data_IF_622696280826
#
_entry.id   IF_622696280826
#
_cell.length_a   1.000
_cell.length_b   1.000
_cell.length_c   1.000
_cell.angle_alpha   90.00
_cell.angle_beta   90.00
_cell.angle_gamma   90.00
#
_symmetry.space_group_name_H-M   'P 1'
#
loop_
_entity.id
_entity.type
_entity.pdbx_description
1 polymer ?
#
# COMPACT_ATOMS: atom_id res chain seq x y z
N UNK A 1 28.76 -56.71 20.31
CA UNK A 1 28.06 -55.33 20.90
C UNK A 1 28.59 -54.39 19.82
N UNK A 2 27.34 -53.73 19.09
CA UNK A 2 27.96 -53.60 17.82
C UNK A 2 26.58 -52.06 17.96
N UNK A 3 27.63 -50.63 18.40
CA UNK A 3 26.43 -49.54 18.66
C UNK A 3 26.88 -48.65 17.50
N UNK A 4 25.55 -48.39 17.19
CA UNK A 4 24.99 -47.60 16.00
C UNK A 4 25.45 -46.34 16.91
N UNK A 5 25.81 -44.83 16.10
CA UNK A 5 25.85 -43.79 16.24
C UNK A 5 25.12 -42.96 15.78
N UNK A 6 23.56 -43.21 16.13
CA UNK A 6 23.01 -41.75 15.01
C UNK A 6 23.70 -40.37 15.33
N UNK A 7 23.64 -39.84 14.50
CA UNK A 7 23.86 -38.00 14.41
C UNK A 7 22.71 -37.63 13.90
N UNK A 8 22.21 -37.35 14.61
CA UNK A 8 21.45 -35.93 14.60
C UNK A 8 22.39 -34.88 13.98
N UNK A 9 21.50 -34.30 12.53
CA UNK A 9 21.99 -32.77 12.79
C UNK A 9 20.95 -32.05 12.47
N UNK A 10 20.96 -31.08 14.04
CA UNK A 10 20.25 -30.37 14.14
C UNK A 10 20.56 -29.03 12.83
N UNK A 11 19.30 -29.15 12.17
CA UNK A 11 19.26 -27.75 11.55
C UNK A 11 18.85 -26.23 12.06
N UNK A 12 19.92 -25.66 12.29
CA UNK A 12 19.89 -24.34 13.06
C UNK A 12 18.78 -23.22 12.15
N UNK A 13 17.13 -23.55 11.86
CA UNK A 13 17.54 -21.95 11.65
C UNK A 13 17.83 -20.53 11.56
N UNK A 14 18.81 -20.30 11.16
CA UNK A 14 19.29 -18.75 11.63
C UNK A 14 18.11 -17.54 11.46
N UNK A 15 17.53 -17.10 12.20
CA UNK A 15 16.76 -16.31 12.41
C UNK A 15 17.13 -14.94 12.42
N UNK A 16 17.65 -14.03 11.34
CA UNK A 16 18.47 -12.99 11.55
C UNK A 16 17.82 -12.03 12.06
N UNK A 17 18.06 -11.42 13.15
CA UNK A 17 17.27 -9.89 13.84
C UNK A 17 17.53 -9.15 13.21
N UNK A 18 17.06 -8.62 12.39
CA UNK A 18 17.06 -7.27 11.69
C UNK A 18 17.55 -6.24 12.69
N UNK A 19 18.58 -5.73 13.28
CA UNK A 19 18.84 -5.03 14.19
C UNK A 19 17.91 -3.63 13.56
N UNK A 20 16.98 -2.84 13.88
CA UNK A 20 17.12 -1.72 13.76
C UNK A 20 17.15 -0.63 14.09
N UNK A 21 18.65 0.16 13.32
CA UNK A 21 19.17 1.47 13.86
C UNK A 21 17.82 2.18 14.45
N UNK A 22 18.01 2.94 15.67
CA UNK A 22 17.26 4.25 15.92
C UNK A 22 17.51 5.71 15.64
N UNK A 23 18.51 5.22 14.86
CA UNK A 23 19.10 6.30 13.71
C UNK A 23 18.25 6.66 12.53
N UNK A 24 18.95 7.84 11.62
CA UNK A 24 18.26 8.31 10.44
C UNK A 24 17.79 7.15 9.40
N UNK A 25 16.62 7.25 9.11
CA UNK A 25 16.58 6.27 7.58
C UNK A 25 17.70 6.35 7.08
N UNK A 26 18.34 5.04 6.69
CA UNK A 26 19.49 4.52 5.87
C UNK A 26 18.44 3.45 4.83
N UNK A 27 18.44 4.03 3.26
CA UNK A 27 18.04 2.89 2.20
C UNK A 27 19.59 1.86 2.20
N UNK A 28 19.49 1.28 2.40
CA UNK A 28 19.82 -0.35 1.96
C UNK A 28 19.39 -1.32 1.11
N UNK A 29 18.80 -0.76 0.42
CA UNK A 29 18.21 -1.31 -1.03
C UNK A 29 17.66 -0.95 -2.06
N UNK A 30 18.03 -0.55 -3.47
CA UNK A 30 17.44 0.63 -4.01
C UNK A 30 15.83 0.05 -4.37
N UNK A 31 15.29 -0.75 -4.56
CA UNK A 31 13.96 -1.25 -4.93
C UNK A 31 13.10 -2.26 -3.80
N UNK A 32 11.83 -2.44 -3.79
CA UNK A 32 11.35 -3.37 -3.53
C UNK A 32 10.83 -4.71 -3.75
N UNK A 33 11.31 -5.25 -3.73
CA UNK A 33 11.23 -7.25 -4.07
C UNK A 33 9.76 -7.40 -4.04
N UNK A 34 9.48 -8.53 -4.27
CA UNK A 34 8.41 -9.50 -4.31
C UNK A 34 8.38 -9.85 -3.12
N UNK A 35 9.38 -10.23 -2.22
CA UNK A 35 9.32 -10.64 -1.08
C UNK A 35 9.42 -9.32 0.19
N UNK A 36 10.23 -8.22 -0.38
CA UNK A 36 9.60 -6.99 0.55
C UNK A 36 8.05 -6.91 0.59
N UNK A 37 7.49 -6.69 -0.31
CA UNK A 37 6.03 -6.80 -0.83
C UNK A 37 5.78 -7.53 -0.26
N UNK A 38 5.56 -9.56 -0.29
CA UNK A 38 4.95 -10.02 0.67
C UNK A 38 5.07 -10.18 2.40
N UNK A 39 5.79 -9.58 2.39
CA UNK A 39 6.54 -9.37 4.05
C UNK A 39 5.57 -8.05 4.29
N UNK A 40 5.48 -7.14 4.04
CA UNK A 40 4.80 -6.08 3.84
C UNK A 40 3.27 -6.61 4.20
N UNK A 41 2.79 -7.03 3.43
CA UNK A 41 1.99 -7.53 3.05
C UNK A 41 0.86 -8.40 4.91
N UNK A 42 2.17 -9.47 5.25
CA UNK A 42 2.02 -10.10 6.51
C UNK A 42 2.40 -8.75 7.59
N UNK A 43 2.53 -7.75 7.69
CA UNK A 43 3.20 -6.46 8.67
C UNK A 43 1.62 -6.28 8.52
N UNK A 44 0.77 -5.99 7.40
CA UNK A 44 -0.09 -5.18 7.56
C UNK A 44 -1.63 -6.53 7.95
N UNK A 45 -1.40 -7.46 7.44
CA UNK A 45 -2.26 -9.06 8.17
C UNK A 45 -1.74 -8.95 9.49
N UNK A 46 -1.31 -8.37 10.14
CA UNK A 46 -0.70 -8.39 11.73
C UNK A 46 -1.73 -7.60 12.60
N UNK A 47 -1.32 -6.32 12.16
CA UNK A 47 -2.49 -5.61 11.97
C UNK A 47 -3.95 -5.67 12.35
N UNK A 48 -4.53 -6.07 11.08
CA UNK A 48 -5.59 -6.65 10.66
C UNK A 48 -5.87 -7.74 11.62
N UNK A 49 -5.37 -8.80 11.89
CA UNK A 49 -6.06 -10.21 12.79
C UNK A 49 -5.81 -9.22 14.54
N UNK A 50 -5.26 -8.52 14.76
CA UNK A 50 -5.09 -8.22 16.63
C UNK A 50 -6.13 -7.47 16.67
N UNK A 51 -6.85 -7.00 18.04
CA UNK A 51 -7.53 -6.73 18.46
C UNK A 51 -7.69 -5.03 18.85
N UNK A 52 -6.73 -4.45 18.76
CA UNK A 52 -5.96 -3.21 19.04
C UNK A 52 -7.57 -1.65 18.52
N UNK A 53 -7.31 -0.88 19.15
CA UNK A 53 -8.51 -0.21 19.45
C UNK A 53 -8.46 1.52 18.53
N UNK A 54 -6.84 1.64 18.48
CA UNK A 54 -6.32 3.04 18.13
C UNK A 54 -5.15 2.56 17.27
N UNK A 55 -4.76 3.58 16.23
CA UNK A 55 -3.74 3.21 15.62
C UNK A 55 -2.27 3.20 16.27
N UNK A 56 -2.33 3.87 17.57
CA UNK A 56 -0.95 4.31 18.33
C UNK A 56 -1.10 2.97 19.04
N UNK A 57 -2.01 2.25 19.89
CA UNK A 57 -2.13 1.21 20.42
C UNK A 57 -1.47 0.10 19.51
N UNK A 58 -1.99 -0.22 18.49
CA UNK A 58 -1.72 -1.33 17.37
C UNK A 58 -0.04 -1.29 17.06
N UNK A 59 0.39 0.03 16.63
CA UNK A 59 1.61 0.21 16.41
C UNK A 59 2.57 -0.24 18.02
N UNK A 60 1.77 -0.06 19.08
CA UNK A 60 2.64 -0.44 20.19
C UNK A 60 2.30 -1.47 20.47
N UNK A 61 1.64 -2.34 19.61
CA UNK A 61 0.95 -3.94 19.91
C UNK A 61 1.89 -5.24 19.74
N UNK A 62 1.76 -6.21 19.77
CA UNK A 62 2.57 -7.71 19.25
C UNK A 62 2.41 -7.53 17.92
N UNK A 63 1.36 -6.66 16.94
CA UNK A 63 1.25 -6.60 15.87
C UNK A 63 2.28 -6.41 14.73
N UNK A 64 3.13 -5.04 15.90
CA UNK A 64 4.33 -4.48 15.22
C UNK A 64 5.65 -5.45 15.75
N UNK A 65 6.56 -5.66 15.16
CA UNK A 65 7.34 -6.74 15.90
C UNK A 65 8.75 -5.43 15.70
N UNK A 66 8.79 -4.72 15.02
CA UNK A 66 9.57 -3.37 15.43
C UNK A 66 9.32 -2.57 16.53
N UNK A 67 8.10 -2.44 17.05
CA UNK A 67 7.93 -1.73 18.43
C UNK A 67 8.71 -1.67 19.47
N UNK A 68 9.47 -2.57 19.56
CA UNK A 68 10.72 -2.25 20.71
C UNK A 68 11.96 -1.53 20.06
N UNK A 69 12.25 -1.09 19.14
CA UNK A 69 12.99 -0.19 18.28
C UNK A 69 12.30 1.21 18.03
N UNK A 70 11.11 1.67 18.32
CA UNK A 70 10.87 2.77 17.90
C UNK A 70 11.55 4.00 18.62
N UNK A 71 11.48 5.27 18.49
CA UNK A 71 12.17 5.92 18.99
C UNK A 71 10.93 6.82 20.14
N UNK A 72 10.86 7.57 21.22
CA UNK A 72 10.03 7.57 22.18
C UNK A 72 9.20 8.87 21.73
N UNK A 73 9.48 9.83 20.74
CA UNK A 73 8.85 10.75 20.06
C UNK A 73 8.16 10.20 18.93
N UNK A 74 8.08 8.92 18.41
CA UNK A 74 7.00 8.28 17.08
C UNK A 74 5.59 8.87 17.74
N UNK A 75 5.12 9.29 16.34
CA UNK A 75 3.68 9.64 16.45
C UNK A 75 2.99 8.56 15.29
N UNK A 76 2.33 7.49 15.84
CA UNK A 76 1.36 6.65 14.53
C UNK A 76 0.07 6.69 15.00
N UNK A 77 -0.61 8.14 14.50
CA UNK A 77 -2.05 8.24 15.04
C UNK A 77 -3.32 8.78 13.84
N UNK A 78 -2.34 8.74 12.75
CA UNK A 78 -2.89 8.84 11.41
C UNK A 78 -4.65 8.32 11.29
N UNK A 79 -4.96 9.12 10.59
CA UNK A 79 -6.77 8.59 10.12
C UNK A 79 -6.44 7.77 8.69
N UNK A 80 -7.88 7.43 7.98
CA UNK A 80 -7.30 6.56 7.07
C UNK A 80 -6.25 6.19 5.60
N UNK A 81 -6.07 7.76 5.48
CA UNK A 81 -4.82 8.45 4.33
C UNK A 81 -3.84 7.89 4.94
N UNK A 82 -3.75 8.66 5.95
CA UNK A 82 -2.38 8.90 6.78
C UNK A 82 -1.92 7.06 7.52
N UNK A 83 -2.97 6.31 7.65
CA UNK A 83 -2.70 5.00 8.29
C UNK A 83 -1.79 4.13 6.68
N UNK A 84 -2.34 4.43 5.66
CA UNK A 84 -2.33 3.86 4.36
C UNK A 84 -0.52 4.13 4.24
N UNK A 85 -0.47 5.67 4.48
CA UNK A 85 1.38 6.20 4.02
C UNK A 85 2.09 5.46 5.38
N UNK A 86 1.68 5.99 6.16
CA UNK A 86 2.12 5.72 7.57
C UNK A 86 2.65 3.79 8.45
N UNK A 87 1.73 2.98 7.42
CA UNK A 87 2.81 1.68 7.56
C UNK A 87 3.35 1.67 6.51
N UNK A 88 3.21 1.94 5.29
CA UNK A 88 3.99 1.89 4.44
C UNK A 88 5.62 2.46 4.39
N UNK A 89 5.59 3.60 5.36
CA UNK A 89 6.77 4.75 5.85
C UNK A 89 7.45 3.79 6.81
N UNK A 90 7.03 3.33 7.25
CA UNK A 90 7.06 3.08 8.45
C UNK A 90 7.93 1.50 8.27
N UNK A 91 7.14 0.42 7.78
CA UNK A 91 8.03 -0.79 7.09
C UNK A 91 9.07 -0.61 6.29
N UNK A 92 8.85 0.56 5.32
CA UNK A 92 10.35 0.57 4.17
C UNK A 92 11.37 1.35 5.17
N UNK A 93 11.14 2.20 6.46
CA UNK A 93 12.13 2.33 7.26
C UNK A 93 12.66 1.43 7.94
N UNK A 94 12.15 0.77 8.72
CA UNK A 94 12.55 -0.33 9.55
C UNK A 94 13.60 -1.49 8.59
N UNK A 95 13.14 -1.50 7.34
CA UNK A 95 13.81 -2.60 6.53
C UNK A 95 14.74 -1.80 5.65
N UNK A 96 15.21 -1.05 5.49
CA UNK A 96 15.98 0.04 4.78
C UNK A 96 15.78 0.24 3.07
N UNK A 97 14.42 0.44 2.59
CA UNK A 97 13.59 0.34 1.68
C UNK A 97 13.76 1.86 1.16
N UNK A 98 13.56 1.99 0.01
CA UNK A 98 13.29 3.57 -0.36
C UNK A 98 11.29 3.51 -0.15
N UNK A 99 11.54 4.87 -0.22
CA UNK A 99 9.97 5.02 0.12
C UNK A 99 9.98 6.62 -0.67
N UNK A 100 8.38 7.16 -1.15
CA UNK A 100 8.47 8.46 -1.59
C UNK A 100 6.57 8.69 -1.40
N UNK A 101 6.22 9.52 -1.34
CA UNK A 101 4.91 10.23 -1.17
C UNK A 101 4.27 11.44 -1.92
N UNK A 102 3.50 11.48 -2.46
CA UNK A 102 2.92 12.47 -2.60
C UNK A 102 2.88 14.13 -1.65
N UNK A 103 3.31 14.90 -2.05
CA UNK A 103 3.63 15.93 -1.14
C UNK A 103 2.55 17.28 -1.73
N UNK A 104 2.18 16.87 -3.18
CA UNK A 104 1.36 18.05 -3.65
C UNK A 104 0.52 17.26 -4.75
N UNK A 105 -1.34 17.36 -4.72
CA UNK A 105 -1.83 16.96 -5.67
C UNK A 105 -2.81 18.17 -5.98
N UNK A 106 -3.43 18.10 -7.72
CA UNK A 106 -3.53 19.63 -8.03
C UNK A 106 -5.05 19.04 -8.69
N UNK A 107 -6.43 19.24 -8.42
CA UNK A 107 -7.39 19.02 -8.98
C UNK A 107 -7.48 18.76 -10.40
N UNK A 108 -7.94 18.68 -11.55
CA UNK A 108 -8.16 18.26 -13.03
C UNK A 108 -9.22 18.76 -12.74
N UNK A 109 -10.02 19.05 -12.16
CA UNK A 109 -11.38 20.02 -12.76
C UNK A 109 -10.52 21.36 -12.28
N UNK A 110 -9.88 22.31 -12.06
CA UNK A 110 -9.43 23.63 -12.24
C UNK A 110 -9.45 23.69 -10.05
N UNK A 111 -9.90 24.59 -10.15
CA UNK A 111 -10.02 25.03 -8.59
C UNK A 111 -11.23 25.05 -7.69
N UNK A 112 -10.82 24.31 -6.69
CA UNK A 112 -11.97 23.47 -6.12
C UNK A 112 -11.74 24.21 -4.41
N UNK A 113 -12.87 24.24 -3.95
CA UNK A 113 -13.04 24.46 -2.17
C UNK A 113 -12.45 23.42 -1.42
N UNK A 114 -12.31 22.25 -2.12
CA UNK A 114 -11.39 21.03 -2.01
C UNK A 114 -11.45 19.98 -2.83
N UNK A 115 -10.10 19.95 -3.20
CA UNK A 115 -9.96 18.89 -4.03
C UNK A 115 -9.23 17.48 -3.51
N UNK A 116 -9.99 17.16 -2.30
CA UNK A 116 -10.19 16.02 -1.94
C UNK A 116 -11.56 15.06 -2.38
N UNK A 117 -12.42 16.49 -3.05
CA UNK A 117 -13.88 16.09 -3.81
C UNK A 117 -13.90 16.53 -5.22
N UNK A 118 -12.56 16.20 -5.83
CA UNK A 118 -12.24 16.66 -7.13
C UNK A 118 -13.77 15.92 -8.23
N UNK A 119 -14.29 16.62 -8.74
CA UNK A 119 -14.99 15.68 -10.14
C UNK A 119 -14.51 14.62 -11.23
N UNK A 120 -13.31 15.45 -11.32
CA UNK A 120 -12.25 14.82 -12.55
C UNK A 120 -11.27 14.22 -11.97
N UNK A 121 -11.25 14.38 -10.40
CA UNK A 121 -10.04 13.53 -9.39
C UNK A 121 -8.81 14.61 -9.85
N UNK A 122 -7.53 13.98 -9.55
CA UNK A 122 -6.20 14.56 -8.86
C UNK A 122 -4.80 14.01 -9.81
N UNK A 123 -3.95 15.21 -10.45
CA UNK A 123 -2.74 14.68 -10.31
C UNK A 123 -1.87 14.99 -9.44
N UNK A 124 -1.08 14.36 -9.24
CA UNK A 124 0.39 14.39 -8.25
C UNK A 124 1.12 15.61 -9.11
N UNK A 125 1.75 16.47 -8.77
CA UNK A 125 2.32 17.82 -9.14
C UNK A 125 3.49 17.77 -8.36
N UNK A 126 4.03 17.56 -6.89
CA UNK A 126 4.81 17.01 -5.94
C UNK A 126 5.08 16.03 -5.22
N UNK A 127 6.11 15.22 -5.38
CA UNK A 127 6.44 14.24 -4.63
C UNK A 127 7.34 14.54 -3.81
N UNK A 128 7.40 13.75 -2.94
CA UNK A 128 8.92 13.60 -1.90
C UNK A 128 10.14 13.22 -2.50
N UNK A 129 10.92 13.99 -3.15
CA UNK A 129 12.13 13.25 -3.41
C UNK A 129 13.08 13.72 -2.35
N UNK A 130 13.89 12.46 -1.78
CA UNK A 130 14.79 12.43 -0.85
C UNK A 130 16.47 12.65 -1.08
N UNK A 131 17.09 13.68 -2.17
CA UNK A 131 17.85 13.95 -2.82
C UNK A 131 19.19 13.95 -1.72
N UNK A 132 18.64 14.13 -0.21
CA UNK A 132 19.21 14.52 0.75
C UNK A 132 19.73 13.70 2.35
N UNK A 133 19.36 12.39 1.81
CA UNK A 133 18.72 11.37 3.21
C UNK A 133 19.92 11.37 4.32
N UNK A 134 21.26 11.52 3.99
CA UNK A 134 22.18 11.18 5.42
C UNK A 134 21.79 11.50 6.59
N UNK A 135 20.73 12.12 6.69
CA UNK A 135 20.15 12.54 8.15
C UNK A 135 19.03 12.96 8.25
N UNK A 136 18.22 11.88 7.42
CA UNK A 136 16.04 11.79 7.27
C UNK A 136 16.20 11.39 8.85
N UNK A 137 15.72 12.18 9.61
CA UNK A 137 15.19 12.04 10.99
C UNK A 137 13.39 11.12 10.45
N UNK A 138 13.34 10.04 10.84
CA UNK A 138 12.40 8.99 10.34
C UNK A 138 10.81 9.13 10.95
N UNK A 139 11.23 9.81 12.50
CA UNK A 139 10.01 10.19 13.55
C UNK A 139 9.16 11.55 12.96
N UNK A 140 10.28 12.41 12.57
CA UNK A 140 9.54 13.61 11.93
C UNK A 140 9.10 13.48 10.59
N UNK A 141 9.97 12.96 10.16
CA UNK A 141 8.95 12.09 8.92
C UNK A 141 7.81 11.63 8.99
N UNK A 142 7.64 10.43 9.59
CA UNK A 142 6.38 10.18 9.64
C UNK A 142 5.26 10.84 10.18
N UNK A 143 5.40 11.83 11.08
CA UNK A 143 4.53 12.99 11.49
C UNK A 143 4.56 14.09 10.60
N UNK A 144 5.56 14.42 9.38
CA UNK A 144 4.98 15.32 8.67
C UNK A 144 4.17 14.86 7.36
N UNK A 145 3.94 13.93 7.08
CA UNK A 145 3.47 12.59 6.17
C UNK A 145 2.02 12.90 6.79
N UNK A 146 1.25 12.74 7.89
CA UNK A 146 0.43 12.53 8.82
C UNK A 146 -0.09 14.14 8.45
N UNK A 147 0.67 15.10 8.15
CA UNK A 147 0.16 16.36 8.19
C UNK A 147 0.25 17.32 6.54
N UNK A 148 0.61 16.16 5.75
CA UNK A 148 0.30 16.31 4.38
C UNK A 148 -0.50 15.16 3.39
N UNK A 149 -0.29 13.96 3.89
CA UNK A 149 -1.89 12.80 3.54
C UNK A 149 -2.79 13.43 3.14
N UNK A 150 -4.02 13.09 2.23
CA UNK A 150 -5.20 12.93 2.60
C UNK A 150 -5.63 12.37 1.48
N UNK A 151 -6.99 11.86 1.77
CA UNK A 151 -7.71 11.01 0.69
C UNK A 151 -7.84 11.60 -0.74
N UNK A 152 -7.24 12.37 -0.88
CA UNK A 152 -6.97 13.23 -2.30
C UNK A 152 -5.91 12.51 -3.23
N UNK A 153 -4.77 12.31 -2.53
CA UNK A 153 -3.66 11.46 -3.14
C UNK A 153 -4.33 10.31 -3.51
N UNK A 154 -5.22 9.61 -3.26
CA UNK A 154 -5.90 8.56 -3.88
C UNK A 154 -7.73 8.67 -5.12
N UNK A 155 -7.68 9.78 -5.16
CA UNK A 155 -8.59 10.45 -5.86
C UNK A 155 -7.93 10.28 -7.34
N UNK A 156 -7.25 9.54 -7.84
CA UNK A 156 -6.41 9.77 -9.15
C UNK A 156 -6.59 8.57 -10.15
N UNK A 157 -6.65 8.84 -11.29
CA UNK A 157 -7.48 7.77 -12.33
C UNK A 157 -6.50 6.97 -12.77
N UNK A 158 -5.90 5.59 -12.81
CA UNK A 158 -5.23 4.52 -12.99
C UNK A 158 -4.45 4.81 -14.06
N UNK A 159 -4.30 5.35 -14.74
CA UNK A 159 -3.72 5.97 -16.32
C UNK A 159 -2.99 6.87 -16.00
N UNK A 160 -2.49 7.55 -14.40
CA UNK A 160 -1.04 8.52 -14.44
C UNK A 160 -0.21 7.65 -13.75
N UNK A 161 0.47 6.85 -14.65
CA UNK A 161 1.81 5.89 -14.16
C UNK A 161 2.74 6.26 -14.38
N UNK A 162 2.88 7.63 -15.14
CA UNK A 162 4.35 7.96 -15.92
C UNK A 162 5.16 9.24 -15.17
N UNK A 163 6.33 9.06 -14.73
CA UNK A 163 7.60 10.39 -14.33
C UNK A 163 7.01 10.77 -12.88
N UNK A 164 6.97 12.54 -12.61
CA UNK A 164 7.11 12.85 -11.44
C UNK A 164 5.19 12.81 -11.34
N UNK A 165 4.25 12.43 -12.17
CA UNK A 165 2.79 12.82 -12.28
C UNK A 165 2.39 11.35 -11.69
N UNK A 166 2.82 10.09 -11.55
CA UNK A 166 2.65 9.01 -11.46
C UNK A 166 2.02 8.76 -10.12
N UNK A 167 0.66 8.19 -10.01
CA UNK A 167 -0.17 7.70 -8.87
C UNK A 167 0.99 6.65 -8.36
N UNK A 168 1.18 6.62 -6.64
CA UNK A 168 2.19 5.52 -5.83
C UNK A 168 1.19 4.60 -6.11
N UNK A 169 -0.32 4.42 -6.91
CA UNK A 169 -1.20 3.13 -6.91
C UNK A 169 -1.23 2.91 -8.04
N UNK A 170 -1.47 1.24 -8.35
CA UNK A 170 -1.97 0.56 -9.57
C UNK A 170 -3.42 -0.35 -9.13
N UNK A 171 -3.82 -0.11 -10.41
CA UNK A 171 -5.18 -0.77 -10.23
C UNK A 171 -4.37 -2.09 -10.67
N UNK A 172 -5.31 -3.06 -9.81
CA UNK A 172 -4.34 -4.53 -9.87
C UNK A 172 -5.86 -5.57 -10.62
N UNK A 173 -5.38 -6.19 -11.02
CA UNK A 173 -6.10 -7.27 -11.79
C UNK A 173 -7.12 -8.33 -10.78
N UNK A 174 -8.51 -7.90 -11.09
CA UNK A 174 -8.85 -8.75 -9.87
C UNK A 174 -8.91 -10.58 -9.99
N UNK A 175 -8.38 -10.72 -9.42
CA UNK A 175 -7.53 -12.44 -9.25
C UNK A 175 -7.13 -12.38 -8.17
N UNK A 176 -6.84 -14.01 -7.55
CA UNK A 176 -6.10 -14.55 -6.17
C UNK A 176 -4.63 -14.18 -6.51
N UNK A 177 -3.55 -13.34 -5.74
CA UNK A 177 -2.74 -12.98 -5.55
C UNK A 177 -2.42 -11.56 -6.35
N UNK A 178 -3.72 -11.04 -6.71
CA UNK A 178 -3.34 -9.49 -7.16
C UNK A 178 -3.98 -8.48 -6.50
N UNK A 179 -5.13 -9.14 -5.55
CA UNK A 179 -5.71 -8.48 -4.41
C UNK A 179 -5.07 -9.46 -3.29
N UNK A 180 -4.17 -8.88 -2.71
CA UNK A 180 -4.02 -9.24 -1.12
C UNK A 180 -3.29 -8.32 0.14
N UNK A 181 -3.27 -9.21 1.08
CA UNK A 181 -2.35 -8.16 2.29
C UNK A 181 -2.03 -7.48 1.90
N UNK A 182 -1.94 -6.29 2.24
CA UNK A 182 -1.27 -4.87 1.77
C UNK A 182 -1.81 -4.19 0.65
N UNK A 183 -3.04 -4.53 -0.44
CA UNK A 183 -3.52 -3.92 -1.28
C UNK A 183 -4.55 -2.96 -0.58
N UNK A 184 -4.93 -1.55 -1.11
CA UNK A 184 -5.71 -1.13 -0.39
C UNK A 184 -7.18 -1.01 -0.99
N UNK A 185 -8.59 -0.69 -0.67
CA UNK A 185 -9.19 -0.57 -1.24
C UNK A 185 -10.09 1.25 -0.62
N UNK A 186 -10.41 2.28 -2.12
CA UNK A 186 -10.43 3.40 -1.70
C UNK A 186 -12.16 3.69 -2.69
N UNK A 187 -12.47 4.64 -1.59
CA UNK A 187 -13.79 4.92 -2.11
C UNK A 187 -13.30 6.56 -2.18
N UNK A 188 -14.66 7.09 -3.16
CA UNK A 188 -14.05 8.80 -3.61
C UNK A 188 -14.93 9.89 -2.22
N UNK A 189 -15.87 9.15 -1.56
CA UNK A 189 -16.31 9.89 -0.33
C UNK A 189 -15.53 9.66 1.04
N UNK A 190 -14.15 9.17 0.91
CA UNK A 190 -13.19 9.61 1.95
C UNK A 190 -12.88 8.86 2.58
N UNK A 191 -12.44 7.00 2.42
CA UNK A 191 -12.52 6.38 2.98
C UNK A 191 -11.21 5.34 2.08
N UNK A 192 -10.36 5.06 2.63
CA UNK A 192 -9.34 4.01 2.26
C UNK A 192 -9.28 3.34 3.26
N UNK A 193 -8.84 1.94 3.53
CA UNK A 193 -8.66 0.96 3.80
C UNK A 193 -7.83 -0.37 3.43
N UNK A 194 -6.87 -0.38 4.22
CA UNK A 194 -5.63 -2.03 4.01
C UNK A 194 -6.60 -2.84 3.95
N UNK A 195 -6.68 -3.50 2.60
CA UNK A 195 -6.98 -5.34 2.69
C UNK A 195 -5.84 -6.19 3.88
N UNK A 196 -6.21 -6.84 4.44
CA UNK A 196 -5.23 -7.64 5.33
C UNK A 196 -5.18 -9.33 5.53
N UNK A 197 -6.83 -10.08 4.60
CA UNK A 197 -6.92 -11.00 4.65
C UNK A 197 -7.94 -11.16 3.16
N UNK A 198 -7.71 -12.35 2.72
CA UNK A 198 -8.65 -13.08 1.22
C UNK A 198 -8.73 -14.14 2.00
N UNK A 199 -9.76 -14.96 2.09
CA UNK A 199 -10.74 -15.85 2.56
C UNK A 199 -10.53 -16.85 0.92
N UNK A 200 -10.70 -18.07 1.65
CA UNK A 200 -10.60 -18.92 0.42
C UNK A 200 -11.82 -19.43 -0.31
N UNK A 201 -12.89 -18.58 0.47
CA UNK A 201 -14.14 -17.95 -0.38
C UNK A 201 -14.10 -16.90 -0.89
N UNK A 202 -13.20 -16.48 -0.96
CA UNK A 202 -12.97 -14.93 -2.00
C UNK A 202 -13.21 -13.93 -1.29
N UNK A 203 -13.96 -13.84 -0.16
CA UNK A 203 -14.26 -12.90 0.81
C UNK A 203 -12.98 -12.26 1.49
N UNK A 204 -12.67 -10.55 0.96
CA UNK A 204 -11.97 -9.62 1.47
C UNK A 204 -12.27 -9.55 2.94
N UNK A 205 -11.27 -9.12 3.03
CA UNK A 205 -11.46 -8.63 4.95
C UNK A 205 -10.13 -7.08 5.10
N UNK A 206 -10.71 -5.91 5.19
CA UNK A 206 -10.31 -4.95 5.27
C UNK A 206 -9.71 -4.34 7.00
N UNK A 207 -8.93 -3.29 7.12
CA UNK A 207 -8.41 -2.91 8.29
C UNK A 207 -8.88 -1.22 8.24
N UNK A 208 -9.05 -0.18 8.64
CA UNK A 208 -8.95 1.00 8.92
C UNK A 208 -8.58 1.69 10.06
N UNK A 209 -7.76 2.91 9.74
CA UNK A 209 -8.12 3.95 11.20
C UNK A 209 -8.87 5.08 10.65
N UNK A 210 -10.17 5.23 11.61
CA UNK A 210 -11.16 6.21 11.23
C UNK A 210 -10.81 8.06 11.69
N UNK A 211 -11.19 8.43 11.03
CA UNK A 211 -11.12 10.07 11.31
C UNK A 211 -11.07 10.41 12.80
N UNK A 212 -11.98 9.57 13.79
CA UNK A 212 -12.16 9.44 15.00
C UNK A 212 -10.76 8.48 15.86
N UNK A 213 -9.87 8.23 15.49
CA UNK A 213 -9.34 7.14 15.91
C UNK A 213 -8.81 6.02 16.48
N UNK A 214 -10.47 5.76 15.91
CA UNK A 214 -10.83 4.15 16.03
C UNK A 214 -10.26 3.16 14.51
N UNK A 215 -9.61 1.62 15.52
CA UNK A 215 -9.28 0.80 14.32
C UNK A 215 -10.41 -0.24 14.38
N UNK A 216 -11.03 -0.12 12.82
CA UNK A 216 -12.30 -0.69 12.80
C UNK A 216 -12.03 -2.19 11.62
N UNK A 217 -12.95 -2.77 11.65
CA UNK A 217 -12.29 -4.21 10.87
C UNK A 217 -13.61 -4.47 10.15
N UNK A 218 -13.30 -4.64 8.89
CA UNK A 218 -14.60 -5.60 7.86
C UNK A 218 -14.44 -5.94 6.88
N UNK A 219 -15.72 -6.16 5.86
CA UNK A 219 -15.44 -7.14 4.43
C UNK A 219 -15.54 -6.47 3.69
N UNK A 220 -15.16 -6.78 2.31
CA UNK A 220 -15.51 -5.58 1.16
C UNK A 220 -16.75 -6.07 0.46
N UNK A 221 -17.62 -4.77 0.06
CA UNK A 221 -18.76 -4.85 -0.13
C UNK A 221 -19.31 -3.57 -1.25
N UNK A 222 -20.94 -3.72 -1.02
CA UNK A 222 -21.13 -2.40 -1.31
C UNK A 222 -21.11 -1.11 -0.86
N UNK A 223 -20.81 -0.91 0.33
CA UNK A 223 -20.32 0.30 0.69
C UNK A 223 -19.11 0.70 0.21
N UNK A 224 -18.53 -0.02 -0.72
CA UNK A 224 -17.13 0.85 -1.56
C UNK A 224 -17.98 0.59 -2.70
N UNK A 225 -18.60 1.84 -3.16
CA UNK A 225 -19.33 1.99 -4.40
C UNK A 225 -18.04 1.90 -5.45
N UNK A 226 -18.74 1.35 -6.63
CA UNK A 226 -17.66 1.65 -8.11
C UNK A 226 -18.53 3.35 -8.17
N UNK A 227 -17.20 4.05 -8.60
CA UNK A 227 -17.24 5.27 -9.55
C UNK A 227 -16.67 5.51 -11.00
N UNK A 228 -16.65 6.97 -11.27
CA UNK A 228 -16.06 6.92 -12.69
C UNK A 228 -14.57 6.41 -12.49
N UNK A 229 -13.84 6.18 -13.01
CA UNK A 229 -11.96 5.45 -13.11
C UNK A 229 -11.42 7.30 -12.99
N UNK A 230 -11.95 7.84 -13.26
CA UNK A 230 -11.15 9.10 -12.82
C UNK A 230 -10.98 9.55 -11.65
N UNK A 231 -11.62 9.34 -10.62
CA UNK A 231 -12.41 8.67 -9.08
C UNK A 231 -11.05 7.83 -8.99
N UNK A 232 -10.63 7.22 -9.38
CA UNK A 232 -9.83 5.97 -8.24
C UNK A 232 -10.29 4.81 -7.62
N UNK A 233 -11.77 4.86 -7.50
CA UNK A 233 -12.25 3.89 -7.00
C UNK A 233 -12.32 2.20 -6.69
N UNK A 234 -12.11 1.99 -6.02
CA UNK A 234 -11.66 0.38 -5.87
C UNK A 234 -10.43 -0.25 -5.13
N UNK A 235 -9.88 -1.16 -6.14
CA UNK A 235 -9.13 -2.04 -5.28
C UNK A 235 -7.57 -1.09 -6.07
N UNK A 236 -6.32 -0.93 -4.90
CA UNK A 236 -4.69 -0.46 -5.53
C UNK A 236 -3.89 -1.11 -4.93
N UNK A 237 -2.92 -1.47 -5.59
CA UNK A 237 -1.80 -2.17 -5.06
C UNK A 237 -0.31 -1.23 -5.00
N UNK A 238 0.28 -0.93 -4.06
CA UNK A 238 1.51 0.09 -3.81
C UNK A 238 2.49 -0.05 -5.73
N UNK A 239 2.76 0.90 -6.08
CA UNK A 239 3.22 0.83 -7.32
C UNK A 239 4.99 0.45 -6.80
N UNK A 240 5.72 -0.25 -7.62
CA UNK A 240 7.01 -0.65 -7.19
C UNK A 240 8.28 1.22 -7.46
N UNK A 241 8.74 0.99 -6.32
CA UNK A 241 9.50 2.44 -6.10
C UNK A 241 10.90 1.42 -6.16
N UNK A 242 11.86 2.40 -6.88
CA UNK A 242 12.98 2.36 -6.93
C UNK A 242 13.81 3.50 -6.64
N UNK A 243 14.84 3.52 -6.06
CA UNK A 243 15.99 4.38 -6.22
C UNK A 243 17.17 4.15 -7.10
N UNK A 244 17.27 5.46 -7.93
CA UNK A 244 17.70 5.24 -9.28
C UNK A 244 18.75 6.19 -8.84
N UNK A 245 20.14 6.33 -9.52
CA UNK A 245 21.29 7.33 -9.76
C UNK A 245 21.23 7.63 -8.64
N UNK A 246 21.47 6.49 -7.56
CA UNK A 246 22.02 6.74 -5.91
C UNK A 246 23.93 6.55 -6.29
N UNK A 247 24.38 7.25 -5.22
CA UNK A 247 25.99 6.91 -4.59
C UNK A 247 25.65 5.95 -3.21
N UNK A 248 26.94 5.55 -2.72
CA UNK A 248 27.11 4.60 -1.36
C UNK A 248 27.81 5.83 -0.67
N UNK A 249 27.55 5.92 0.54
CA UNK A 249 28.10 6.34 2.32
C UNK A 249 29.34 5.16 2.04
N UNK A 250 30.46 5.58 3.00
CA UNK A 250 30.89 4.98 3.60
C UNK A 250 30.82 3.61 4.42
N UNK A 251 29.60 3.22 4.83
CA UNK A 251 28.94 2.41 5.38
C UNK A 251 27.95 1.73 4.64
N UNK A 252 27.83 2.06 3.25
CA UNK A 252 27.43 1.11 2.15
C UNK A 252 25.36 1.71 1.84
N UNK A 253 25.36 2.70 2.46
CA UNK A 253 23.62 3.10 2.58
C UNK A 253 23.77 3.74 1.41
N UNK A 254 22.56 3.86 0.50
CA UNK A 254 22.37 4.65 -0.75
C UNK A 254 21.61 5.87 -0.36
N UNK A 255 22.40 6.66 -0.89
CA UNK A 255 21.99 8.17 -0.67
C UNK A 255 22.16 9.14 -2.08
N UNK A 256 21.71 10.13 -2.30
CA UNK A 256 21.99 11.17 -3.54
C UNK A 256 21.38 10.22 -4.28
N UNK A 257 20.07 9.73 -4.49
CA UNK A 257 19.61 8.86 -5.58
C UNK A 257 18.13 9.76 -5.73
N UNK A 258 17.16 9.54 -6.83
CA UNK A 258 15.97 10.15 -7.11
C UNK A 258 15.35 8.64 -7.19
N UNK A 259 13.57 8.76 -6.52
CA UNK A 259 13.04 8.11 -6.56
C UNK A 259 12.04 8.28 -7.75
N UNK A 260 12.12 7.04 -8.46
CA UNK A 260 11.06 6.67 -9.56
C UNK A 260 10.02 5.31 -10.18
N UNK A 261 9.03 5.11 -10.09
CA UNK A 261 7.97 4.22 -10.26
C UNK A 261 7.71 3.07 -11.39
N UNK A 262 7.64 1.88 -11.32
CA UNK A 262 7.02 1.60 -12.36
C UNK A 262 6.06 1.84 -13.13
N UNK A 263 5.78 1.70 -14.81
CA UNK A 263 4.88 2.29 -15.16
C UNK A 263 3.78 0.93 -15.17
N UNK A 264 2.79 1.19 -15.64
CA UNK A 264 2.01 0.52 -15.65
C UNK A 264 1.91 -0.74 -16.80
N UNK A 265 2.54 -0.70 -17.92
CA UNK A 265 3.25 -1.62 -19.19
C UNK A 265 4.16 -2.81 -18.13
N UNK A 266 4.79 -2.28 -16.80
CA UNK A 266 6.30 -3.17 -16.80
C UNK A 266 5.12 -3.89 -15.14
N UNK A 267 3.95 -3.59 -15.13
CA UNK A 267 3.47 -4.43 -14.01
C UNK A 267 2.44 -5.31 -14.28
N UNK A 268 2.92 -6.68 -14.07
CA UNK A 268 2.28 -7.93 -14.73
C UNK A 268 0.94 -7.93 -13.70
N UNK A 269 0.44 -8.20 -13.08
CA UNK A 269 -1.18 -7.74 -12.23
C UNK A 269 -1.32 -6.61 -12.67
N UNK A 270 -1.32 -5.70 -13.52
CA UNK A 270 -1.59 -4.49 -13.67
C UNK A 270 -3.83 -4.88 -14.41
N UNK A 271 -4.62 -4.48 -14.02
CA UNK A 271 -6.06 -4.58 -14.52
C UNK A 271 -6.72 -3.59 -14.31
N UNK A 272 -7.85 -3.81 -15.25
CA UNK A 272 -8.63 -2.32 -15.25
C UNK A 272 -10.22 -3.26 -15.37
N UNK A 273 -10.40 -4.31 -15.33
CA UNK A 273 -11.49 -5.01 -15.45
C UNK A 273 -12.69 -4.56 -14.19
N UNK A 274 -12.14 -3.73 -13.02
CA UNK A 274 -12.74 -3.43 -11.98
C UNK A 274 -13.31 -1.96 -12.43
N UNK A 275 -13.12 -0.98 -13.37
CA UNK A 275 -13.31 -0.10 -13.74
C UNK A 275 -15.01 -0.34 -14.69
N UNK A 276 -14.09 -1.39 -16.10
CA UNK A 276 -14.47 -1.41 -17.63
C UNK A 276 -15.55 -3.14 -18.06
N UNK A 277 -15.40 -3.97 -17.08
CA UNK A 277 -15.85 -5.32 -16.61
C UNK A 277 -15.04 -5.82 -17.77
N UNK A 278 -15.25 -7.31 -17.62
CA UNK A 278 -14.77 -8.62 -18.50
C UNK A 278 -14.86 -8.28 -19.93
N UNK A 279 -16.51 -8.25 -20.75
CA UNK A 279 -16.65 -7.84 -21.66
C UNK A 279 -16.61 -6.80 -22.44
N UNK A 280 -16.87 -6.92 -23.89
CA UNK A 280 -16.69 -6.15 -24.85
C UNK A 280 -17.37 -4.64 -24.35
N UNK A 281 -16.58 -3.32 -24.07
CA UNK A 281 -17.03 -2.19 -23.58
C UNK A 281 -16.68 -0.90 -24.64
N UNK A 282 -17.29 -0.81 -26.04
CA UNK A 282 -16.85 -0.42 -26.81
C UNK A 282 -16.27 1.33 -26.58
N UNK A 283 -17.39 1.52 -25.90
CA UNK A 283 -17.67 3.19 -25.67
C UNK A 283 -16.60 3.79 -23.91
N UNK A 284 -15.65 2.32 -23.65
CA UNK A 284 -15.00 2.32 -22.48
C UNK A 284 -16.40 3.23 -21.12
N UNK A 285 -17.38 3.18 -21.24
CA UNK A 285 -18.40 3.44 -20.31
C UNK A 285 -18.77 2.53 -18.96
N UNK A 286 -17.78 3.11 -18.02
CA UNK A 286 -17.58 2.26 -16.83
C UNK A 286 -19.06 1.88 -16.40
N UNK A 287 -20.19 2.70 -16.55
CA UNK A 287 -21.39 2.23 -15.85
C UNK A 287 -22.37 1.05 -16.73
N UNK A 288 -21.37 0.97 -17.78
CA UNK A 288 -21.99 -0.44 -19.16
C UNK A 288 -21.05 -1.88 -18.76
N UNK A 289 -19.77 -1.50 -17.71
CA UNK A 289 -19.23 -2.41 -17.33
C UNK A 289 -19.80 -3.87 -17.08
N UNK A 290 -20.29 -4.66 -17.91
CA UNK A 290 -20.46 -6.35 -17.14
C UNK A 290 -19.45 -7.18 -17.08
N UNK A 291 -19.64 -7.85 -16.03
CA UNK A 291 -18.84 -8.68 -15.60
C UNK A 291 -19.03 -10.42 -15.37
N UNK A 292 -18.32 -10.90 -16.43
CA UNK A 292 -18.50 -12.49 -16.43
C UNK A 292 -17.41 -13.94 -15.72
N UNK A 293 -18.05 -14.62 -14.90
CA UNK A 293 -17.29 -15.21 -14.86
C UNK A 293 -17.55 -16.99 -15.09
N UNK A 294 -17.01 -17.41 -15.42
CA UNK A 294 -17.44 -19.09 -15.65
C UNK A 294 -18.37 -19.01 -16.64
N UNK A 295 -18.88 -18.46 -17.53
CA UNK A 295 -19.92 -18.44 -18.61
C UNK A 295 -21.07 -17.51 -17.80
N UNK A 296 -21.40 -17.27 -16.88
CA UNK A 296 -22.79 -16.79 -15.84
C UNK A 296 -22.30 -14.69 -16.12
N UNK A 297 -22.92 -13.93 -15.86
CA UNK A 297 -22.92 -12.75 -15.33
C UNK A 297 -23.47 -12.43 -13.94
N UNK A 298 -22.18 -11.89 -13.49
CA UNK A 298 -22.07 -11.43 -12.20
C UNK A 298 -22.59 -9.94 -11.72
N UNK A 299 -22.89 -9.63 -11.06
CA UNK A 299 -22.54 -8.40 -9.90
C UNK A 299 -21.22 -8.23 -9.70
N UNK A 300 -20.79 -6.75 -9.80
CA UNK A 300 -19.12 -6.43 -9.50
C UNK A 300 -18.71 -7.28 -8.47
N UNK A 301 -19.36 -7.15 -6.88
CA UNK A 301 -18.59 -7.40 -5.54
C UNK A 301 -18.73 -8.86 -5.82
N UNK A 302 -20.15 -10.03 -6.19
CA UNK A 302 -20.04 -11.13 -6.76
C UNK A 302 -18.97 -11.91 -7.26
N UNK A 303 -18.71 -10.83 -8.97
CA UNK A 303 -17.68 -11.26 -9.48
C UNK A 303 -16.51 -11.09 -8.87
N UNK A 304 -15.93 -10.24 -8.24
CA UNK A 304 -14.89 -10.29 -7.22
C UNK A 304 -14.78 -11.25 -6.46
N UNK A 305 -15.51 -11.54 -5.61
CA UNK A 305 -15.68 -12.66 -4.53
C UNK A 305 -15.71 -13.81 -5.06
N UNK A 306 -16.01 -14.31 -6.50
CA UNK A 306 -15.69 -15.51 -7.33
C UNK A 306 -14.56 -15.62 -7.62
N UNK A 307 -14.20 -14.18 -8.43
CA UNK A 307 -12.65 -14.59 -8.56
C UNK A 307 -11.32 -14.73 -7.81
N UNK A 308 -11.84 -14.17 -6.71
CA UNK A 308 -10.41 -14.47 -5.48
C UNK A 308 -11.10 -15.89 -4.87
N UNK A 309 -11.94 -16.66 -5.42
CA UNK A 309 -12.33 -18.13 -4.59
C UNK A 309 -11.13 -18.92 -4.93
N UNK A 310 -10.87 -19.73 -4.18
CA UNK A 310 -9.45 -20.89 -4.65
C UNK A 310 -10.22 -21.73 -5.57
#
# INVERSE_FOLDING_TARGET
MVRSFLSLLAFALSVTLAHADTGSWKIKKDHWDADDEKRFGEFVAGFGNHDCKDPAACFKSTANPYRDTDPPNLRMDGDCADFIYQLRAYYAWKNGLPFSYPIYVMSRSGPTPDFRFSDAGNQVVARLQLEWQADTDPAKLLLDLRGTVSTAMFRIEHTFDNGYSASDFYSPKVERGAIRPGSIIYDPWGHVVYVFKVDDDGTVHYVDSNPDREVTRGTFGPQFPRTAPALGSGFWNWRPIKLADYTKDADGNLINGRFVVAPNAELTDYGIEQYYGTEKNETADWKLAKYKHRGKDLGFYDYVKAKLAK
#
